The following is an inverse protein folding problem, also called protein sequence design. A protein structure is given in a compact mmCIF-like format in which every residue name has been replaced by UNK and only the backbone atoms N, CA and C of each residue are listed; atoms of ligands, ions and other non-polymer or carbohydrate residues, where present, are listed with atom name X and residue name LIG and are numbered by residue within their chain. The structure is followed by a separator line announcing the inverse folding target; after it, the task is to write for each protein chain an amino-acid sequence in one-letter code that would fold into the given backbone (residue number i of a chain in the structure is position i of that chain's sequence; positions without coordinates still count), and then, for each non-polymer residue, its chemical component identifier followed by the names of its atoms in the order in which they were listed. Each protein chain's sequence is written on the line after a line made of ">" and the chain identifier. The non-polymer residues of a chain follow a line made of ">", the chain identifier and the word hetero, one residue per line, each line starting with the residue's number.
data_IF_082028549755
#
_entry.id   IF_082028549755
#
_cell.length_a   1.000
_cell.length_b   1.000
_cell.length_c   1.000
_cell.angle_alpha   90.00
_cell.angle_beta   90.00
_cell.angle_gamma   90.00
#
_symmetry.space_group_name_H-M   'P 1'
#
loop_
_entity.id
_entity.type
_entity.pdbx_description
1 polymer ?
#
# COMPACT_ATOMS: atom_id res chain seq x y z
N UNK A 1 -15.07 -13.57 -9.47
CA UNK A 1 -14.69 -12.60 -10.99
C UNK A 1 -14.58 -11.29 -10.08
N UNK A 2 -14.08 -10.31 -10.42
CA UNK A 2 -14.06 -9.10 -9.67
C UNK A 2 -14.63 -8.40 -11.29
N UNK A 3 -15.31 -7.26 -10.48
CA UNK A 3 -15.72 -6.20 -12.28
C UNK A 3 -14.68 -4.91 -12.02
N UNK A 4 -14.37 -4.39 -11.25
CA UNK A 4 -12.89 -3.96 -10.76
C UNK A 4 -12.15 -3.81 -9.79
N UNK A 5 -10.85 -3.78 -9.35
CA UNK A 5 -10.09 -4.08 -8.31
C UNK A 5 -9.61 -3.04 -8.24
N UNK A 6 -9.52 -2.22 -7.24
CA UNK A 6 -7.89 -1.31 -6.45
C UNK A 6 -6.94 -1.53 -5.78
N UNK A 7 -6.34 -1.14 -6.56
CA UNK A 7 -4.29 -1.10 -6.64
C UNK A 7 -4.08 0.34 -5.87
N UNK A 8 -3.01 -0.26 -4.71
CA UNK A 8 -2.92 0.86 -3.60
C UNK A 8 -1.19 0.46 -3.78
N UNK A 9 -0.69 1.70 -4.29
CA UNK A 9 0.90 1.41 -4.11
C UNK A 9 1.64 1.28 -2.88
N UNK A 10 2.63 0.87 -2.38
CA UNK A 10 3.65 1.41 -1.07
C UNK A 10 4.55 2.71 -1.49
N UNK A 11 4.34 3.59 0.37
CA UNK A 11 5.13 4.75 -0.28
C UNK A 11 5.89 5.05 0.94
N UNK A 12 5.39 4.39 2.46
CA UNK A 12 5.35 4.94 4.00
C UNK A 12 4.69 6.39 3.88
N UNK A 13 5.65 7.36 4.38
CA UNK A 13 4.84 8.43 4.66
C UNK A 13 3.92 9.54 3.29
N UNK A 14 4.40 8.75 1.74
CA UNK A 14 4.08 9.43 0.60
C UNK A 14 2.68 8.87 0.73
N UNK A 15 2.19 7.77 0.89
CA UNK A 15 0.99 6.91 1.12
C UNK A 15 -0.13 8.40 1.77
N UNK A 16 0.48 8.89 2.35
CA UNK A 16 -0.74 10.10 2.32
C UNK A 16 -1.41 10.68 1.28
N UNK A 17 -1.20 10.82 -0.37
CA UNK A 17 -1.50 11.04 -1.48
C UNK A 17 -2.85 10.62 -1.46
N UNK A 18 -2.19 8.75 -0.92
CA UNK A 18 -3.31 7.75 -1.06
C UNK A 18 -4.53 7.94 0.01
N UNK A 19 -4.03 8.84 1.22
CA UNK A 19 -4.99 8.53 2.11
C UNK A 19 -6.02 10.21 1.60
N UNK A 20 -5.44 10.71 0.69
CA UNK A 20 -6.71 11.95 0.26
C UNK A 20 -7.30 11.64 -0.90
N UNK A 21 -6.79 10.57 -1.92
CA UNK A 21 -7.66 10.46 -3.11
C UNK A 21 -8.72 9.11 -2.33
N UNK A 22 -8.48 8.28 -1.54
CA UNK A 22 -9.35 7.25 -0.88
C UNK A 22 -10.60 8.24 0.15
N UNK A 23 -10.43 8.97 0.78
CA UNK A 23 -11.24 10.40 1.26
C UNK A 23 -11.97 10.74 0.58
N UNK A 24 -11.13 10.86 -0.67
CA UNK A 24 -12.14 11.63 -1.69
C UNK A 24 -13.32 10.79 -2.14
N UNK A 25 -12.81 9.30 -2.66
CA UNK A 25 -14.02 8.47 -3.13
C UNK A 25 -14.78 8.12 -1.76
N UNK A 26 -14.35 8.38 -0.72
CA UNK A 26 -15.32 7.85 0.51
C UNK A 26 -16.47 8.67 0.36
N UNK A 27 -15.79 10.10 -0.07
CA UNK A 27 -17.21 11.24 0.15
C UNK A 27 -17.60 11.27 -1.17
N UNK A 28 -17.52 10.81 -2.53
CA UNK A 28 -18.02 10.16 -3.05
C UNK A 28 -19.01 8.86 -3.42
N UNK A 29 -18.80 8.02 -2.33
CA UNK A 29 -19.56 6.83 -2.08
C UNK A 29 -18.81 5.97 -3.48
N UNK A 30 -17.95 5.95 -3.55
CA UNK A 30 -17.03 4.90 -4.49
C UNK A 30 -16.65 4.21 -3.26
N UNK A 31 -17.02 2.55 -3.71
CA UNK A 31 -16.51 1.53 -3.26
C UNK A 31 -16.12 0.40 -4.55
N UNK A 32 -14.93 -0.50 -4.19
CA UNK A 32 -14.50 -1.73 -4.59
C UNK A 32 -14.99 -3.12 -4.53
N UNK A 33 -15.46 -3.95 -5.28
CA UNK A 33 -15.12 -5.46 -4.38
C UNK A 33 -13.99 -6.48 -3.71
N UNK A 34 -13.00 -5.50 -4.60
CA UNK A 34 -11.35 -6.13 -4.18
C UNK A 34 -10.37 -4.89 -4.11
N UNK A 35 -9.57 -4.96 -2.76
CA UNK A 35 -8.50 -4.27 -2.71
C UNK A 35 -7.11 -4.85 -2.68
N UNK A 36 -6.03 -4.10 -3.33
CA UNK A 36 -4.65 -5.00 -2.92
C UNK A 36 -3.69 -3.61 -2.42
N UNK A 37 -3.41 -4.07 -1.49
CA UNK A 37 -2.36 -3.28 -1.01
C UNK A 37 -1.46 -3.74 -0.85
N UNK A 38 -0.03 -2.40 -0.74
CA UNK A 38 1.24 -2.78 -0.29
C UNK A 38 1.60 -1.94 0.33
N UNK A 39 2.24 -2.24 1.93
CA UNK A 39 2.94 -1.13 2.66
C UNK A 39 2.06 -0.33 3.38
N UNK A 40 2.11 0.95 3.41
CA UNK A 40 1.19 2.36 3.95
C UNK A 40 0.07 2.05 3.20
N UNK A 41 0.00 1.29 1.61
CA UNK A 41 -1.47 1.04 0.96
C UNK A 41 -1.99 0.53 1.54
N UNK A 42 -1.63 -0.80 2.05
CA UNK A 42 -2.36 -1.82 2.95
C UNK A 42 -2.73 -1.37 4.05
N UNK A 43 -2.55 -0.30 4.89
CA UNK A 43 -2.79 0.16 6.05
C UNK A 43 -4.33 1.40 5.30
N UNK A 44 -3.85 2.12 4.20
CA UNK A 44 -4.85 2.83 3.40
C UNK A 44 -6.13 2.27 3.07
N UNK A 45 -6.26 0.98 2.72
CA UNK A 45 -6.91 -0.01 2.48
C UNK A 45 -7.68 -0.52 3.62
N UNK A 46 -7.36 -0.94 4.30
CA UNK A 46 -8.25 -1.12 5.76
C UNK A 46 -8.88 -0.03 6.57
N UNK A 47 -8.58 1.21 6.35
CA UNK A 47 -9.13 2.09 6.62
C UNK A 47 -10.00 2.42 5.80
N UNK A 48 -10.40 2.38 4.40
CA UNK A 48 -11.32 2.95 3.27
C UNK A 48 -12.12 2.04 3.25
N UNK A 49 -11.58 0.44 3.48
CA UNK A 49 -12.91 -0.39 3.68
C UNK A 49 -13.31 -0.71 4.60
N UNK A 50 -13.01 0.28 6.26
CA UNK A 50 -13.77 0.33 7.73
C UNK A 50 -14.44 1.87 7.21
N UNK A 51 -14.49 2.44 5.87
CA UNK A 51 -14.95 4.01 6.17
C UNK A 51 -14.46 4.77 7.22
N UNK A 52 -13.09 4.82 7.34
CA UNK A 52 -12.54 5.25 8.19
C UNK A 52 -12.06 6.83 8.06
N UNK A 53 -13.23 7.84 6.86
CA UNK A 53 -12.37 8.99 6.60
C UNK A 53 -11.45 9.86 7.50
N UNK A 54 -10.47 10.53 6.92
CA UNK A 54 -9.22 11.15 7.71
C UNK A 54 -8.28 9.99 8.30
N UNK A 55 -8.87 8.79 9.07
CA UNK A 55 -7.87 7.94 10.02
C UNK A 55 -6.68 8.12 9.69
N UNK A 56 -6.33 7.80 8.01
CA UNK A 56 -4.51 7.77 7.94
C UNK A 56 -3.96 9.20 7.57
N UNK A 57 -4.29 10.35 7.13
CA UNK A 57 -4.47 11.59 7.13
C UNK A 57 -3.82 11.97 8.83
N UNK A 58 -5.10 11.27 9.89
CA UNK A 58 -4.54 11.84 11.42
C UNK A 58 -3.23 11.21 11.71
N UNK A 59 -3.16 9.94 11.56
CA UNK A 59 -2.22 8.79 11.95
C UNK A 59 -0.88 9.66 11.42
N UNK A 60 -0.66 10.21 9.98
CA UNK A 60 0.38 10.48 9.63
C UNK A 60 0.63 11.96 10.03
N UNK A 61 -0.21 12.41 10.29
CA UNK A 61 0.29 14.25 10.82
C UNK A 61 0.20 14.51 12.54
N UNK A 62 -0.42 13.42 13.15
CA UNK A 62 -0.55 13.58 14.20
C UNK A 62 0.86 12.61 15.15
N UNK A 63 1.33 11.89 14.46
CA UNK A 63 2.34 10.54 15.04
C UNK A 63 3.56 10.21 13.67
N UNK A 64 3.64 11.27 12.94
CA UNK A 64 4.94 11.40 11.92
C UNK A 64 5.94 10.88 12.85
N UNK A 65 6.43 12.10 13.78
CA UNK A 65 7.27 12.34 14.94
C UNK A 65 7.20 12.07 16.08
N UNK A 66 6.40 11.53 15.82
CA UNK A 66 6.04 10.68 17.65
C UNK A 66 7.26 9.77 17.64
N UNK A 67 8.33 9.83 18.87
CA UNK A 67 9.36 9.18 19.06
C UNK A 67 8.78 7.49 19.77
N UNK A 68 7.51 7.18 19.71
CA UNK A 68 7.12 5.84 19.79
C UNK A 68 6.86 5.15 18.74
N UNK A 69 6.86 5.86 17.73
CA UNK A 69 6.83 4.96 16.37
C UNK A 69 8.42 5.00 15.93
N UNK A 70 8.77 6.15 15.68
CA UNK A 70 10.25 6.14 15.08
C UNK A 70 11.27 6.34 16.23
N UNK A 71 12.53 5.66 16.46
CA UNK A 71 13.48 6.58 17.22
C UNK A 71 14.92 5.47 17.25
N UNK A 72 15.76 6.60 17.20
CA UNK A 72 16.77 5.86 17.52
C UNK A 72 16.84 5.01 18.88
N UNK A 73 16.41 5.03 19.86
CA UNK A 73 15.47 4.63 21.14
C UNK A 73 15.45 3.28 20.88
N UNK A 74 14.41 3.46 20.36
CA UNK A 74 13.84 2.06 19.47
C UNK A 74 14.76 0.84 19.32
N UNK A 75 15.78 1.77 18.23
CA UNK A 75 17.14 0.61 17.33
C UNK A 75 17.65 0.44 18.96
N UNK A 76 17.93 1.01 19.92
CA UNK A 76 19.21 0.42 21.03
C UNK A 76 18.33 -0.66 21.47
N UNK A 77 16.74 -0.39 21.82
CA UNK A 77 16.24 -1.15 23.17
C UNK A 77 15.69 -2.31 22.30
N UNK A 78 14.96 -1.99 21.16
CA UNK A 78 14.40 -3.76 20.65
C UNK A 78 14.96 -3.82 19.23
N UNK A 79 16.31 -3.30 18.69
CA UNK A 79 17.18 -3.47 17.91
C UNK A 79 15.87 -3.24 16.40
N UNK A 80 14.96 -2.59 16.57
CA UNK A 80 14.37 -2.29 15.32
C UNK A 80 13.96 -0.07 15.16
N UNK A 81 14.03 0.40 14.10
CA UNK A 81 14.02 1.74 14.02
C UNK A 81 12.60 2.38 14.57
N UNK A 82 11.71 1.14 13.66
CA UNK A 82 10.25 1.38 13.01
C UNK A 82 9.63 0.55 14.38
N UNK A 83 8.83 0.99 15.10
CA UNK A 83 8.30 0.40 15.97
C UNK A 83 6.87 -0.44 15.83
N UNK A 84 6.91 -1.59 15.04
CA UNK A 84 5.79 -1.81 14.40
C UNK A 84 4.73 -2.48 15.42
N UNK A 85 5.05 -2.98 16.73
CA UNK A 85 3.96 -3.34 17.46
C UNK A 85 3.40 -2.02 18.32
N UNK A 86 4.20 -1.10 18.62
CA UNK A 86 3.01 0.18 18.82
C UNK A 86 2.23 0.61 17.83
N UNK A 87 3.23 0.47 16.24
CA UNK A 87 1.73 1.16 15.37
C UNK A 87 0.58 0.45 15.48
N UNK A 88 0.75 -1.05 15.14
CA UNK A 88 -0.13 -2.03 15.10
C UNK A 88 -0.71 -2.18 16.15
N UNK A 89 -0.63 -2.01 17.15
CA UNK A 89 -1.20 -2.31 18.71
C UNK A 89 -1.95 -1.07 19.71
N UNK A 90 -0.89 -0.70 20.42
CA UNK A 90 -1.46 0.83 20.82
C UNK A 90 -2.56 2.16 19.81
N UNK A 91 -1.59 2.46 18.98
CA UNK A 91 -2.00 3.21 17.90
C UNK A 91 -3.43 2.78 16.97
N UNK A 92 -3.42 1.67 16.82
CA UNK A 92 -4.00 1.24 16.08
C UNK A 92 -5.50 0.44 16.61
N UNK A 93 -5.53 0.64 17.52
CA UNK A 93 -6.61 -0.11 18.23
C UNK A 93 -6.87 0.99 19.61
N UNK A 94 -6.22 1.72 19.91
CA UNK A 94 -6.39 2.70 21.20
C UNK A 94 -7.18 4.20 20.57
N UNK A 95 -5.62 4.78 19.99
CA UNK A 95 -5.44 6.16 19.83
C UNK A 95 -6.23 6.32 18.33
N UNK A 96 -6.06 5.16 18.01
CA UNK A 96 -7.18 5.48 16.19
C UNK A 96 -7.57 4.30 15.85
N UNK A 97 -8.76 4.28 16.34
CA UNK A 97 -9.39 2.60 16.04
C UNK A 97 -9.98 2.43 14.78
N UNK A 98 -9.91 1.28 14.53
CA UNK A 98 -10.76 0.67 13.12
C UNK A 98 -12.19 0.68 13.43
N UNK A 99 -13.28 1.22 12.40
CA UNK A 99 -14.66 0.85 12.42
C UNK A 99 -14.73 -0.67 12.16
N UNK A 100 -14.45 -1.65 13.01
CA UNK A 100 -14.12 -2.97 13.08
C UNK A 100 -15.69 -3.47 12.46
N UNK A 101 -16.45 -3.03 13.04
CA UNK A 101 -17.81 -3.34 12.61
C UNK A 101 -18.39 -2.89 11.15
N UNK A 102 -18.03 -1.73 10.75
CA UNK A 102 -18.34 -1.49 9.30
C UNK A 102 -16.94 -1.91 8.28
N UNK A 103 -15.61 -2.44 9.02
CA UNK A 103 -15.04 -3.37 8.40
C UNK A 103 -15.50 -5.01 7.59
N UNK A 104 -16.07 -5.73 8.76
CA UNK A 104 -16.24 -6.38 8.84
C UNK A 104 -17.91 -6.91 7.78
N UNK A 105 -18.88 -6.03 7.66
CA UNK A 105 -20.02 -5.91 7.14
C UNK A 105 -19.34 -5.67 5.32
N UNK A 106 -18.45 -4.99 5.01
CA UNK A 106 -17.81 -4.49 3.84
C UNK A 106 -17.82 -6.11 2.94
N UNK A 107 -18.15 -5.71 1.74
CA UNK A 107 -18.13 -6.59 0.73
C UNK A 107 -17.53 -6.98 0.38
N UNK A 108 -16.11 -6.49 0.71
CA UNK A 108 -14.48 -6.72 -0.21
C UNK A 108 -13.67 -7.37 0.31
N UNK A 109 -12.93 -7.78 -0.30
CA UNK A 109 -11.97 -8.95 -0.92
C UNK A 109 -10.65 -8.10 -0.38
N UNK A 110 -9.66 -7.71 0.50
CA UNK A 110 -8.46 -7.17 1.10
C UNK A 110 -7.40 -8.40 0.77
N UNK A 111 -6.55 -7.98 0.15
CA UNK A 111 -5.45 -8.59 -0.82
C UNK A 111 -4.10 -7.74 0.41
N UNK A 112 -3.03 -8.29 0.82
CA UNK A 112 -2.32 -7.80 1.63
C UNK A 112 -0.60 -8.46 0.83
N UNK A 113 0.14 -7.97 0.33
CA UNK A 113 1.27 -7.71 -0.19
C UNK A 113 2.22 -7.92 0.36
N UNK A 114 3.06 -9.02 1.06
CA UNK A 114 4.30 -9.38 1.84
C UNK A 114 5.40 -9.93 1.11
N UNK A 115 7.12 -10.02 1.37
CA UNK A 115 7.67 -10.79 1.08
C UNK A 115 8.36 -11.26 1.37
N UNK A 116 8.43 -12.79 1.17
CA UNK A 116 8.70 -14.09 2.04
C UNK A 116 10.23 -13.95 2.24
N UNK A 117 11.34 -14.03 3.60
CA UNK A 117 12.33 -13.97 3.37
C UNK A 117 13.20 -14.86 2.86
N UNK A 118 12.68 -16.00 2.91
CA UNK A 118 14.13 -17.02 2.85
C UNK A 118 13.73 -17.29 1.30
N UNK A 119 12.33 -17.27 0.44
CA UNK A 119 12.07 -17.17 -0.88
C UNK A 119 12.62 -16.05 -1.99
N UNK A 120 12.56 -14.92 -1.43
CA UNK A 120 13.17 -13.41 -2.10
C UNK A 120 11.53 -13.00 -2.85
N UNK A 121 10.68 -14.08 -3.10
CA UNK A 121 9.38 -13.84 -3.71
C UNK A 121 8.46 -13.56 -2.64
N UNK A 122 7.63 -12.14 -3.54
CA UNK A 122 6.13 -11.98 -3.13
C UNK A 122 5.21 -12.97 -2.78
N UNK A 123 4.69 -13.07 -1.64
CA UNK A 123 3.46 -13.57 -1.13
C UNK A 123 2.28 -12.95 -0.89
N UNK A 124 1.19 -13.19 -1.35
CA UNK A 124 -0.13 -12.35 -1.24
C UNK A 124 -1.01 -13.10 -0.08
N UNK A 125 -1.42 -12.37 0.93
CA UNK A 125 -2.34 -12.20 2.28
C UNK A 125 -3.59 -11.96 2.71
N UNK A 126 -4.42 -12.47 2.78
CA UNK A 126 -6.14 -12.12 2.57
C UNK A 126 -6.43 -12.31 3.69
N UNK A 127 -6.48 -11.42 4.61
CA UNK A 127 -6.48 -10.76 6.14
C UNK A 127 -8.36 -11.36 6.05
N UNK A 128 -9.12 -11.65 7.19
CA UNK A 128 -10.31 -11.90 6.81
C UNK A 128 -10.74 -10.94 8.29
N UNK A 129 -10.14 -10.65 9.06
CA UNK A 129 -10.45 -10.17 10.41
C UNK A 129 -9.57 -8.95 10.84
N UNK A 130 -9.53 -8.26 11.76
CA UNK A 130 -8.84 -7.16 12.44
C UNK A 130 -9.11 -7.04 13.96
N UNK A 131 -9.75 -7.81 14.27
CA UNK A 131 -10.18 -7.73 15.65
C UNK A 131 -8.60 -8.20 16.77
N UNK A 132 -8.40 -9.06 16.40
CA UNK A 132 -6.58 -9.51 16.83
C UNK A 132 -5.49 -8.38 17.02
N UNK A 133 -5.30 -7.77 18.02
CA UNK A 133 -4.27 -6.91 18.28
C UNK A 133 -3.31 -7.04 17.52
N UNK A 134 -2.28 -6.22 16.76
CA UNK A 134 -1.04 -6.74 16.51
C UNK A 134 -1.39 -6.50 14.73
N UNK A 135 -2.39 -6.73 13.65
CA UNK A 135 -2.40 -6.98 12.65
C UNK A 135 -0.99 -7.85 12.25
N UNK A 136 -0.97 -8.65 12.35
CA UNK A 136 0.71 -9.39 11.89
C UNK A 136 0.42 -9.17 10.75
N UNK A 137 0.08 -9.64 9.57
CA UNK A 137 -0.50 -9.41 7.91
C UNK A 137 0.28 -8.18 7.60
N UNK A 138 -0.39 -7.05 8.19
CA UNK A 138 0.04 -5.69 7.62
C UNK A 138 1.15 -5.31 8.22
N UNK A 139 1.84 -5.62 9.94
CA UNK A 139 2.75 -5.59 10.66
C UNK A 139 3.84 -5.84 9.15
N UNK A 140 3.95 -7.38 8.73
CA UNK A 140 4.70 -7.04 7.96
C UNK A 140 4.54 -6.89 6.47
N UNK A 141 3.68 -6.74 5.80
CA UNK A 141 3.71 -5.59 4.89
C UNK A 141 4.17 -3.88 5.10
N UNK A 142 4.59 -3.98 6.29
CA UNK A 142 4.96 -2.46 6.51
C UNK A 142 6.62 -2.65 6.93
N UNK A 143 6.98 -3.94 7.17
CA UNK A 143 8.18 -4.13 8.18
C UNK A 143 9.48 -4.09 6.91
N UNK A 144 9.86 -2.64 7.32
CA UNK A 144 10.76 -2.15 5.88
C UNK A 144 12.26 -3.03 6.65
N UNK A 145 12.73 -3.23 4.99
CA UNK A 145 14.15 -3.92 5.35
C UNK A 145 15.41 -2.73 5.94
N UNK A 146 16.32 -3.65 7.18
CA UNK A 146 17.26 -2.90 7.82
C UNK A 146 16.35 -1.68 8.52
N UNK A 147 14.94 -1.31 8.45
CA UNK A 147 14.51 -0.78 9.77
C UNK A 147 13.94 -1.31 10.94
N UNK A 148 13.75 -2.53 10.70
CA UNK A 148 12.73 -3.68 11.43
C UNK A 148 13.62 -4.80 10.77
N UNK A 149 13.31 -6.13 11.94
CA UNK A 149 13.77 -7.28 12.04
C UNK A 149 12.75 -8.03 11.05
N UNK A 150 11.60 -7.61 10.25
CA UNK A 150 10.81 -8.32 9.47
C UNK A 150 9.78 -8.74 10.85
N UNK A 151 8.96 -9.78 10.47
CA UNK A 151 7.74 -10.32 11.25
C UNK A 151 7.43 -11.77 10.56
N UNK A 152 7.67 -12.39 11.92
CA UNK A 152 7.38 -14.28 11.39
C UNK A 152 5.82 -14.66 11.84
N UNK A 153 5.37 -15.24 10.43
CA UNK A 153 4.40 -15.75 10.60
C UNK A 153 4.24 -17.23 10.13
N UNK A 154 3.83 -18.18 11.38
CA UNK A 154 3.94 -19.31 11.56
C UNK A 154 5.52 -19.89 11.32
N UNK A 155 6.05 -20.44 10.11
CA UNK A 155 7.50 -20.90 10.29
C UNK A 155 8.23 -20.07 9.38
N UNK A 156 8.02 -19.06 8.66
CA UNK A 156 8.53 -18.05 7.81
C UNK A 156 8.58 -16.52 7.95
N UNK A 157 9.69 -16.18 7.50
CA UNK A 157 9.65 -14.62 7.85
C UNK A 157 9.52 -13.34 6.71
N UNK A 158 8.95 -12.00 6.86
CA UNK A 158 8.07 -11.63 6.09
C UNK A 158 9.12 -9.86 6.60
N UNK A 159 8.80 -9.39 5.40
CA UNK A 159 9.18 -8.16 5.52
C UNK A 159 8.14 -7.33 4.19
N UNK A 160 8.80 -6.02 3.93
CA UNK A 160 7.39 -4.89 3.06
C UNK A 160 7.51 -5.81 1.85
N UNK A 161 6.39 -5.92 1.34
CA UNK A 161 5.88 -6.72 0.21
C UNK A 161 6.33 -5.69 -1.37
N UNK A 162 6.69 -4.25 -0.71
CA UNK A 162 7.11 -3.17 -1.86
C UNK A 162 8.54 -3.43 -2.05
N UNK A 163 9.14 -4.64 -1.68
CA UNK A 163 10.88 -5.20 -1.90
C UNK A 163 10.55 -5.86 -3.06
N UNK A 164 9.30 -6.67 -3.10
CA UNK A 164 9.14 -7.28 -4.61
C UNK A 164 7.83 -7.66 -5.47
N UNK A 165 6.76 -6.36 -4.67
CA UNK A 165 5.64 -6.02 -5.50
C UNK A 165 5.37 -4.77 -5.39
N UNK A 166 5.56 -3.70 -5.78
CA UNK A 166 5.36 -2.53 -5.11
C UNK A 166 3.96 -1.81 -5.74
N UNK A 167 3.50 -2.42 -7.09
CA UNK A 167 2.53 -2.21 -7.43
C UNK A 167 1.78 -3.36 -7.94
N UNK A 168 1.27 -4.33 -7.35
CA UNK A 168 0.59 -5.34 -7.73
C UNK A 168 -0.61 -5.40 -8.76
N UNK A 169 -0.42 -4.71 -9.71
CA UNK A 169 -1.39 -4.97 -10.97
C UNK A 169 -1.68 -6.44 -11.11
N UNK A 170 -0.82 -6.94 -11.60
CA UNK A 170 -0.53 -8.13 -12.40
C UNK A 170 -1.58 -9.01 -11.16
N UNK A 171 -1.23 -9.21 -10.11
CA UNK A 171 -2.00 -10.03 -9.44
C UNK A 171 -3.13 -9.61 -9.01
N UNK A 172 -3.69 -8.56 -8.90
CA UNK A 172 -5.36 -7.96 -9.07
C UNK A 172 -6.18 -9.11 -10.20
N UNK A 173 -4.75 -8.60 -11.40
CA UNK A 173 -5.89 -9.14 -12.92
C UNK A 173 -5.92 -10.84 -12.46
N UNK A 174 -4.46 -11.44 -11.77
CA UNK A 174 -4.63 -12.68 -11.25
C UNK A 174 -5.73 -13.37 -10.41
N UNK A 175 -6.08 -12.41 -9.58
CA UNK A 175 -7.43 -13.04 -8.51
C UNK A 175 -8.63 -12.78 -9.18
N UNK A 176 -8.99 -11.96 -10.70
CA UNK A 176 -9.84 -11.94 -11.20
C UNK A 176 -10.63 -10.64 -11.35
N UNK A 177 -9.90 -10.21 -11.38
CA UNK A 177 -10.03 -8.24 -11.38
C UNK A 177 -9.94 -7.99 -12.90
N UNK A 178 -11.44 -7.69 -13.76
CA UNK A 178 -11.54 -7.36 -15.16
C UNK A 178 -10.62 -5.65 -15.59
N UNK A 179 -10.76 -4.79 -14.23
CA UNK A 179 -10.11 -3.91 -14.27
C UNK A 179 -9.74 -3.31 -13.24
N UNK A 180 -8.79 -2.24 -13.39
CA UNK A 180 -8.39 -1.84 -12.03
C UNK A 180 -8.21 -0.11 -11.94
N UNK A 181 -8.58 -0.18 -10.57
CA UNK A 181 -7.99 1.43 -10.42
C UNK A 181 -6.98 1.17 -9.60
N UNK A 182 -6.30 2.28 -9.91
CA UNK A 182 -4.68 2.23 -9.49
C UNK A 182 -4.41 3.25 -8.69
N UNK A 183 -3.59 3.58 -7.46
CA UNK A 183 -3.38 4.38 -7.16
C UNK A 183 -1.95 4.60 -7.00
N UNK A 184 -1.00 5.80 -7.16
CA UNK A 184 0.30 5.76 -7.29
C UNK A 184 1.01 6.81 -6.29
N UNK A 185 1.96 6.93 -5.32
CA UNK A 185 2.25 7.91 -5.04
C UNK A 185 3.76 8.29 -5.23
N UNK A 186 3.87 8.32 -7.01
CA UNK A 186 5.10 8.66 -7.76
C UNK A 186 4.62 9.00 -9.11
N UNK A 187 5.18 10.90 -9.44
CA UNK A 187 4.72 10.51 -10.70
C UNK A 187 5.18 10.15 -12.17
N UNK A 188 4.19 10.40 -13.04
CA UNK A 188 3.97 9.61 -14.32
C UNK A 188 5.93 9.25 -14.89
N UNK A 189 6.84 10.52 -14.42
CA UNK A 189 7.86 10.13 -14.99
C UNK A 189 8.98 9.48 -14.02
N UNK A 190 8.56 9.00 -12.74
CA UNK A 190 9.29 8.56 -11.86
C UNK A 190 10.09 6.93 -12.61
N UNK A 191 11.14 7.13 -12.01
CA UNK A 191 12.15 6.03 -12.20
C UNK A 191 12.81 5.34 -11.09
N UNK A 192 12.95 4.28 -10.59
CA UNK A 192 12.99 4.25 -9.38
C UNK A 192 14.97 3.76 -9.44
N UNK A 193 15.95 4.25 -8.86
CA UNK A 193 17.22 4.21 -9.11
C UNK A 193 17.68 2.94 -8.55
N UNK A 194 18.64 2.46 -8.94
CA UNK A 194 19.77 1.44 -7.84
C UNK A 194 19.70 1.70 -6.36
N UNK A 195 19.43 1.05 -5.22
CA UNK A 195 19.63 1.21 -4.66
C UNK A 195 21.49 1.48 -3.69
N UNK A 196 22.09 2.26 -3.25
CA UNK A 196 23.55 2.58 -2.82
C UNK A 196 23.59 1.26 -1.82
N UNK A 197 24.32 0.77 -1.27
CA UNK A 197 25.44 0.10 -0.12
C UNK A 197 25.37 -1.16 -0.16
N UNK A 198 25.04 -1.47 -1.27
CA UNK A 198 25.04 -3.02 -2.00
C UNK A 198 25.46 -4.09 -0.95
N UNK A 199 26.74 -3.47 -0.45
CA UNK A 199 27.55 -4.50 0.55
C UNK A 199 26.90 -4.54 2.14
N UNK A 200 26.46 -3.01 2.58
CA UNK A 200 26.03 -3.37 3.65
C UNK A 200 24.49 -4.05 3.84
N UNK A 201 24.14 -4.52 3.02
CA UNK A 201 22.69 -4.66 2.50
C UNK A 201 22.90 -6.80 2.33
N UNK A 202 23.67 -6.69 1.60
CA UNK A 202 24.59 -8.37 1.80
C UNK A 202 25.05 -8.52 3.05
N UNK A 203 25.62 -7.72 4.17
CA UNK A 203 25.84 -8.36 5.78
C UNK A 203 25.04 -7.98 6.23
N UNK A 204 23.57 -7.40 6.34
CA UNK A 204 22.38 -7.03 7.00
C UNK A 204 21.19 -8.66 7.05
N UNK A 205 21.59 -8.96 5.68
CA UNK A 205 20.94 -10.19 4.98
C UNK A 205 21.60 -10.93 4.72
N UNK A 206 22.76 -11.32 4.92
CA UNK A 206 23.60 -12.66 4.82
C UNK A 206 22.97 -13.95 5.05
N UNK A 207 22.22 -14.39 5.85
CA UNK A 207 20.98 -15.61 6.01
C UNK A 207 19.86 -15.54 5.20
N UNK A 208 19.77 -14.24 4.65
CA UNK A 208 18.07 -14.39 3.37
C UNK A 208 19.37 -13.94 1.90
N UNK A 209 19.97 -14.64 1.07
CA UNK A 209 20.75 -14.26 -0.12
C UNK A 209 19.16 -14.06 -0.93
N UNK A 210 18.34 -14.74 -1.10
CA UNK A 210 17.31 -14.42 -2.31
C UNK A 210 16.70 -13.31 -1.93
N UNK A 211 16.53 -12.65 -0.71
CA UNK A 211 16.25 -11.15 -0.25
C UNK A 211 16.93 -10.40 -0.84
N UNK A 212 18.15 -10.30 -0.12
CA UNK A 212 19.11 -9.77 -0.64
C UNK A 212 19.19 -9.71 -2.18
N UNK A 213 18.67 -10.33 -2.77
CA UNK A 213 18.40 -10.29 -4.94
C UNK A 213 17.69 -9.32 -4.88
N UNK A 214 16.45 -9.45 -4.00
CA UNK A 214 15.53 -9.00 -4.24
C UNK A 214 15.26 -7.68 -3.94
N UNK A 215 15.96 -7.43 -3.02
CA UNK A 215 16.21 -5.60 -2.01
C UNK A 215 17.35 -4.98 -3.87
N UNK A 216 17.88 -5.64 -3.78
CA UNK A 216 18.88 -5.09 -5.14
C UNK A 216 18.30 -5.04 -6.27
N UNK A 217 17.56 -5.47 -6.66
CA UNK A 217 16.56 -5.55 -7.90
C UNK A 217 15.46 -4.70 -8.03
N UNK A 218 15.25 -4.65 -6.70
CA UNK A 218 13.60 -4.06 -6.63
C UNK A 218 13.51 -2.92 -7.56
N UNK A 219 14.68 -2.14 -8.00
CA UNK A 219 14.41 -0.59 -9.30
C UNK A 219 14.07 -1.30 -10.43
N UNK A 220 14.73 -2.35 -10.89
CA UNK A 220 14.20 -2.90 -12.42
C UNK A 220 12.52 -3.73 -11.92
N UNK A 221 12.04 -4.36 -10.74
CA UNK A 221 10.98 -4.97 -10.76
C UNK A 221 9.70 -3.62 -10.71
N UNK A 222 10.55 -2.71 -10.11
CA UNK A 222 8.88 -1.44 -9.75
C UNK A 222 9.04 -0.99 -11.44
N UNK A 223 10.39 -0.41 -12.03
CA UNK A 223 9.96 0.26 -13.34
C UNK A 223 9.11 -0.69 -14.04
N UNK A 224 9.44 -1.72 -14.43
CA UNK A 224 8.60 -2.45 -15.44
C UNK A 224 6.97 -2.66 -14.75
N UNK A 225 6.86 -2.54 -13.66
CA UNK A 225 5.41 -2.65 -12.68
C UNK A 225 4.84 -1.49 -13.36
N UNK A 226 5.30 0.07 -12.93
CA UNK A 226 4.92 1.28 -13.67
C UNK A 226 4.97 1.51 -15.29
N UNK A 227 5.50 0.70 -16.12
CA UNK A 227 5.39 0.82 -17.43
C UNK A 227 4.12 0.13 -17.80
N UNK A 228 3.96 -1.33 -17.01
CA UNK A 228 2.61 -2.22 -17.28
C UNK A 228 1.42 -1.97 -16.51
N UNK A 229 1.12 -0.74 -15.50
CA UNK A 229 0.41 0.09 -15.02
C UNK A 229 -0.17 1.46 -16.52
N UNK A 230 1.22 2.21 -16.90
CA UNK A 230 0.56 2.96 -17.85
C UNK A 230 0.32 2.28 -19.30
N UNK A 231 0.31 0.81 -19.56
CA UNK A 231 0.40 0.16 -20.60
C UNK A 231 -1.16 -0.46 -20.94
N UNK A 232 -1.16 -0.74 -19.16
CA UNK A 232 -2.91 -0.94 -19.17
C UNK A 232 -4.10 0.10 -19.02
N UNK A 233 -3.42 1.67 -18.66
CA UNK A 233 -4.19 2.90 -18.84
C UNK A 233 -4.21 2.88 -20.57
N UNK A 234 -3.71 2.54 -21.18
CA UNK A 234 -3.46 3.06 -22.27
C UNK A 234 -4.51 1.82 -22.96
N UNK A 235 -4.68 0.77 -22.42
CA UNK A 235 -5.41 -0.16 -23.19
C UNK A 235 -6.67 -0.06 -22.89
N UNK A 236 -7.18 1.28 -22.03
CA UNK A 236 -8.57 0.85 -20.70
C UNK A 236 -8.87 0.24 -20.07
N UNK A 237 -7.75 -0.86 -19.93
CA UNK A 237 -7.51 -2.14 -18.51
C UNK A 237 -7.81 -1.42 -17.29
N UNK A 238 -7.13 -0.06 -17.41
CA UNK A 238 -6.65 0.35 -15.86
C UNK A 238 -6.88 1.92 -16.11
N UNK A 239 -7.83 2.88 -14.72
CA UNK A 239 -7.73 3.68 -14.62
C UNK A 239 -6.36 4.47 -13.16
N UNK A 240 -5.90 5.24 -13.26
CA UNK A 240 -4.50 5.07 -12.86
C UNK A 240 -4.70 7.08 -12.38
N UNK A 241 -4.44 7.01 -11.02
CA UNK A 241 -4.73 8.14 -10.57
C UNK A 241 -3.17 8.68 -10.03
N UNK A 242 -2.38 9.91 -10.27
CA UNK A 242 -0.96 9.35 -9.55
C UNK A 242 -0.83 10.97 -9.30
N UNK A 243 0.33 11.75 -8.61
CA UNK A 243 0.57 12.72 -8.36
C UNK A 243 1.32 13.66 -9.71
N UNK A 244 0.52 14.91 -9.85
CA UNK A 244 0.64 15.61 -11.21
C UNK A 244 2.61 15.65 -11.56
N UNK A 245 3.15 15.91 -10.46
CA UNK A 245 4.75 16.56 -9.97
C UNK A 245 5.24 15.61 -9.05
N UNK A 246 6.17 15.38 -8.97
CA UNK A 246 7.07 14.80 -8.04
C UNK A 246 7.20 15.30 -6.35
N UNK A 247 6.68 14.32 -5.40
CA UNK A 247 6.19 14.61 -4.08
C UNK A 247 7.48 15.43 -3.50
N UNK A 248 8.74 14.50 -3.55
CA UNK A 248 9.60 15.11 -3.04
C UNK A 248 9.69 14.79 -1.59
N UNK A 249 8.59 13.64 -1.20
CA UNK A 249 8.83 13.20 -0.07
C UNK A 249 9.69 12.11 0.76
N UNK A 250 10.52 12.16 1.50
CA UNK A 250 10.88 10.51 2.01
C UNK A 250 9.91 9.81 2.65
N UNK A 251 10.59 8.38 2.14
CA UNK A 251 9.84 7.28 2.94
C UNK A 251 9.34 7.71 4.32
N UNK A 252 10.14 8.15 5.27
CA UNK A 252 9.91 8.79 6.69
C UNK A 252 9.90 10.22 6.70
N UNK A 253 9.05 11.26 6.37
CA UNK A 253 8.78 12.25 6.17
C UNK A 253 8.41 12.68 7.61
N UNK A 254 8.82 13.62 8.57
CA UNK A 254 8.35 14.17 9.59
C UNK A 254 7.41 15.87 9.21
N UNK A 255 7.49 16.50 8.55
CA UNK A 255 7.14 17.69 8.20
C UNK A 255 5.48 17.91 7.93
N UNK A 256 4.76 17.89 9.16
CA UNK A 256 3.03 17.60 8.73
C UNK A 256 2.76 18.71 7.99
N UNK A 257 3.50 19.93 7.66
CA UNK A 257 2.85 21.03 6.60
C UNK A 257 2.70 20.32 5.58
N UNK A 258 3.64 19.89 5.10
CA UNK A 258 4.18 18.77 3.69
C UNK A 258 3.33 18.18 3.40
N UNK A 259 3.47 17.04 4.50
CA UNK A 259 2.26 16.02 4.81
C UNK A 259 0.79 16.23 4.16
N UNK A 260 0.25 17.04 5.35
CA UNK A 260 -0.76 18.03 4.78
C UNK A 260 -0.96 18.23 3.23
N UNK A 261 -0.37 18.97 2.46
CA UNK A 261 -0.16 19.25 1.15
C UNK A 261 -0.18 18.29 0.09
N UNK A 262 0.32 17.08 0.39
CA UNK A 262 0.52 15.91 -0.33
C UNK A 262 -0.98 14.99 -0.04
N UNK A 263 -1.57 15.59 1.24
CA UNK A 263 -2.85 14.84 1.22
C UNK A 263 -4.23 15.56 0.51
N UNK A 264 -3.73 17.18 0.58
CA UNK A 264 -4.87 17.98 -0.37
C UNK A 264 -4.33 17.34 -1.64
N UNK A 265 -3.36 17.20 -2.51
CA UNK A 265 -2.93 17.26 -3.59
C UNK A 265 -3.36 15.65 -3.71
N UNK A 266 -3.85 14.43 -2.98
CA UNK A 266 -4.39 13.13 -3.76
C UNK A 266 -5.84 13.57 -3.66
N UNK A 267 -6.20 14.39 -2.44
CA UNK A 267 -7.61 14.68 -2.64
C UNK A 267 -8.20 15.18 -3.48
N UNK A 268 -7.31 16.62 -4.38
CA UNK A 268 -8.03 17.07 -5.24
C UNK A 268 -7.62 16.43 -6.23
N UNK A 269 -6.51 15.75 -6.77
CA UNK A 269 -6.57 15.08 -8.13
C UNK A 269 -7.26 13.74 -8.10
N UNK A 270 -7.74 13.18 -6.93
CA UNK A 270 -9.12 12.48 -7.14
C UNK A 270 -10.22 12.94 -7.50
N UNK A 271 -10.62 14.22 -7.12
CA UNK A 271 -11.54 14.89 -7.71
C UNK A 271 -11.92 15.46 -8.79
N UNK A 272 -10.47 16.00 -9.36
CA UNK A 272 -10.64 16.53 -10.18
C UNK A 272 -10.80 15.12 -12.04
N UNK A 273 -11.08 13.90 -11.25
CA UNK A 273 -11.02 12.89 -12.14
C UNK A 273 -12.09 12.36 -11.93
N UNK A 274 -13.02 12.48 -10.85
CA UNK A 274 -14.05 11.71 -10.14
C UNK A 274 -14.84 11.50 -11.62
N UNK A 275 -15.38 12.45 -12.63
CA UNK A 275 -16.58 11.99 -13.55
C UNK A 275 -15.87 11.14 -14.63
N UNK A 276 -14.38 10.85 -14.70
CA UNK A 276 -13.53 10.24 -15.68
C UNK A 276 -13.46 8.70 -14.62
N UNK A 277 -13.71 8.82 -13.11
CA UNK A 277 -13.47 7.52 -12.79
C UNK A 277 -15.34 7.00 -13.20
N UNK A 278 -15.86 7.84 -12.43
CA UNK A 278 -16.85 7.37 -12.62
C UNK A 278 -17.84 6.46 -13.65
N UNK A 279 -17.27 7.16 -14.88
CA UNK A 279 -17.06 6.67 -16.21
C UNK A 279 -16.32 5.17 -16.92
N UNK A 280 -15.48 5.42 -16.12
CA UNK A 280 -14.64 3.89 -16.24
C UNK A 280 -15.26 2.96 -15.55
N UNK A 281 -15.96 3.01 -14.33
CA UNK A 281 -16.83 2.10 -13.65
C UNK A 281 -17.75 1.62 -14.05
N UNK A 282 -18.37 2.55 -14.57
CA UNK A 282 -19.84 2.23 -15.02
C UNK A 282 -19.59 1.58 -16.11
N UNK A 283 -18.65 1.63 -16.82
CA UNK A 283 -17.91 0.44 -18.38
C UNK A 283 -17.53 -0.95 -18.03
N UNK A 284 -17.10 -1.07 -16.77
CA UNK A 284 -16.84 -2.49 -15.69
C UNK A 284 -18.32 -2.73 -15.51
N UNK A 285 -19.12 -2.59 -15.30
CA UNK A 285 -20.27 -2.81 -14.38
C UNK A 285 -21.14 -3.55 -16.14
N UNK A 286 -20.74 -3.09 -17.15
CA UNK A 286 -21.46 -3.53 -18.73
C UNK A 286 -21.62 -4.81 -19.12
N UNK A 287 -19.75 -4.99 -18.88
CA UNK A 287 -19.35 -6.11 -19.48
C UNK A 287 -19.40 -7.29 -17.96
N UNK A 288 -20.37 -7.43 -17.19
CA UNK A 288 -20.74 -8.67 -16.64
C UNK A 288 -21.86 -9.21 -17.07
N UNK A 289 -22.61 -7.92 -17.79
CA UNK A 289 -24.27 -8.38 -17.85
C UNK A 289 -24.54 -8.93 -19.72
N UNK A 290 -23.27 -9.03 -20.24
CA UNK A 290 -23.35 -9.94 -21.31
C UNK A 290 -22.90 -11.18 -21.21
N UNK A 291 -24.17 -12.62 -21.34
CA UNK A 291 -23.93 -13.42 -21.18
C UNK A 291 -23.29 -13.88 -22.88
N UNK A 292 -22.33 -14.60 -22.82
CA UNK A 292 -21.38 -15.25 -23.66
C UNK A 292 -22.17 -15.99 -25.09
N UNK A 293 -22.62 -15.61 -25.75
CA UNK A 293 -23.34 -16.12 -27.19
C UNK A 293 -22.11 -17.06 -27.55
N UNK A 294 -22.58 -18.37 -27.46
CA UNK A 294 -22.14 -19.44 -27.49
C UNK A 294 -22.66 -19.76 -29.76
#
# INVERSE_FOLDING_TARGET
>A
MYSCGLVLEGGGNRAIYTSGVLDAFMDQGITFPYVIGVSAGSCNAVSYIGKCRGRQHDISIQYSGDKRFMSLENMIKNGEFLNGEWLFGELSYDLSPLDQETYDRANTTLCVVVTNALTGKAEYMYPKDFHKRGCPILRASCALPGATKGVVLGKDRYFDGGVTDSIPLAHAYEDGCQKAVVVLTQDRNYQKQPMGHARLIRRIFRKYPLMTRAILNRYKIYNRQLEAVWDAQGRGDAFVIAPDHPLHCPTLERNTDKLEQIYQTGYRNAMEQMDALKAFLALSLIHISEPTRQ
#
